data_IF_003820915178
#
_entry.id   IF_003820915178
#
_cell.length_a   1.000
_cell.length_b   1.000
_cell.length_c   1.000
_cell.angle_alpha   90.00
_cell.angle_beta   90.00
_cell.angle_gamma   90.00
#
_symmetry.space_group_name_H-M   'P 1'
#
loop_
_entity.id
_entity.type
_entity.pdbx_description
1 polymer ?
#
# COMPACT_ATOMS: atom_id res chain seq x y z
N UNK A 1 -5.40 10.94 -6.88
CA UNK A 1 -4.11 10.20 -7.05
C UNK A 1 -3.88 9.23 -6.29
N UNK A 2 -3.10 8.27 -6.78
CA UNK A 2 -2.98 6.82 -5.81
C UNK A 2 -2.28 7.03 -4.72
N UNK A 3 -2.45 6.87 -3.59
CA UNK A 3 -1.12 7.32 -2.65
C UNK A 3 -0.01 6.78 -3.08
N UNK A 4 0.88 7.59 -3.60
CA UNK A 4 2.26 7.14 -3.30
C UNK A 4 3.28 6.72 -1.94
N UNK A 5 3.40 5.05 -1.53
CA UNK A 5 4.16 5.11 0.05
C UNK A 5 5.64 4.59 -0.15
N UNK A 6 5.99 5.54 -1.42
CA UNK A 6 7.59 5.11 -1.93
C UNK A 6 8.41 5.94 -0.42
N UNK A 7 8.22 6.68 0.05
CA UNK A 7 9.03 7.48 1.19
C UNK A 7 9.09 6.60 2.11
N UNK A 8 7.96 5.92 2.59
CA UNK A 8 7.49 4.93 3.98
C UNK A 8 8.18 3.86 3.45
N UNK A 9 8.02 3.34 2.70
CA UNK A 9 9.30 1.87 2.16
C UNK A 9 10.62 1.95 2.41
N UNK A 10 11.31 3.21 2.07
CA UNK A 10 12.36 3.45 2.33
C UNK A 10 12.68 3.54 3.85
N UNK A 11 12.08 4.72 4.41
CA UNK A 11 12.35 4.71 5.93
C UNK A 11 11.98 3.02 6.38
N UNK A 12 11.20 2.42 5.92
CA UNK A 12 11.39 0.78 6.63
C UNK A 12 12.31 0.14 6.28
N UNK A 13 13.16 -0.10 5.10
CA UNK A 13 14.12 -0.47 4.67
C UNK A 13 15.43 0.13 5.04
N UNK A 14 15.23 1.60 5.40
CA UNK A 14 16.54 2.40 6.24
C UNK A 14 16.37 1.44 7.68
N UNK A 15 15.31 1.41 8.36
CA UNK A 15 15.36 0.85 9.20
C UNK A 15 15.97 -0.81 9.62
N UNK A 16 15.73 -1.26 8.91
CA UNK A 16 16.00 -2.40 8.28
C UNK A 16 17.24 -3.41 7.96
N UNK A 17 18.27 -2.12 7.69
CA UNK A 17 19.74 -2.30 7.37
C UNK A 17 20.40 -2.12 8.92
N UNK A 18 20.20 -2.04 9.72
CA UNK A 18 20.82 -1.06 10.91
C UNK A 18 20.50 -2.64 11.97
N UNK A 19 19.38 -3.02 11.60
CA UNK A 19 18.92 -3.93 12.73
C UNK A 19 19.61 -5.44 12.79
N UNK A 20 19.88 -6.29 13.94
CA UNK A 20 20.73 -7.36 13.76
C UNK A 20 19.16 -8.20 14.32
N UNK A 21 18.15 -7.52 14.79
CA UNK A 21 17.13 -8.19 15.69
C UNK A 21 16.39 -8.89 14.46
N UNK A 22 15.96 -9.99 13.94
CA UNK A 22 15.31 -11.11 13.85
C UNK A 22 13.45 -10.78 13.91
N UNK A 23 13.11 -10.32 15.04
CA UNK A 23 11.45 -9.93 15.43
C UNK A 23 11.51 -8.92 15.12
N UNK A 24 12.66 -7.72 15.09
CA UNK A 24 12.18 -6.22 14.62
C UNK A 24 12.18 -6.71 12.76
N UNK A 25 12.82 -7.48 12.33
CA UNK A 25 12.88 -7.54 10.73
C UNK A 25 11.66 -8.01 10.53
N UNK A 26 10.90 -9.38 11.16
CA UNK A 26 9.73 -9.95 10.85
C UNK A 26 8.54 -9.08 11.06
N UNK A 27 8.65 -8.22 12.03
CA UNK A 27 7.42 -7.02 12.42
C UNK A 27 7.82 -5.54 11.45
N UNK A 28 9.11 -5.41 10.50
CA UNK A 28 8.74 -4.84 9.54
C UNK A 28 8.74 -5.40 8.25
N UNK A 29 8.97 -6.01 7.88
CA UNK A 29 8.32 -7.13 6.75
C UNK A 29 6.88 -7.12 6.82
N UNK A 30 5.87 -7.64 7.98
CA UNK A 30 4.43 -7.27 8.23
C UNK A 30 3.92 -5.68 8.24
N UNK A 31 4.72 -4.90 8.10
CA UNK A 31 4.48 -3.69 7.99
C UNK A 31 4.63 -3.29 6.23
N UNK A 32 5.31 -3.79 5.80
CA UNK A 32 5.64 -3.93 4.29
C UNK A 32 4.86 -3.99 3.75
N UNK A 33 4.35 -5.49 3.89
CA UNK A 33 2.87 -6.12 3.50
C UNK A 33 1.29 -5.56 3.17
N UNK A 34 1.31 -5.02 4.76
CA UNK A 34 0.08 -4.08 5.17
C UNK A 34 0.14 -2.74 4.14
N UNK A 35 1.15 -2.51 4.23
CA UNK A 35 0.88 -1.12 3.46
C UNK A 35 0.59 -1.30 1.70
N UNK A 36 1.24 -2.71 1.10
CA UNK A 36 1.22 -2.71 -0.10
C UNK A 36 -0.47 -3.25 -0.02
N UNK A 37 -0.76 -4.05 0.49
CA UNK A 37 -2.43 -4.44 0.90
C UNK A 37 -3.24 -3.28 0.75
N UNK A 38 -2.91 -2.23 1.31
CA UNK A 38 -3.60 -1.39 1.55
C UNK A 38 -3.77 -0.59 0.74
N UNK A 39 -2.80 -0.33 -0.39
CA UNK A 39 -2.84 0.36 -1.89
C UNK A 39 -3.47 -0.04 -2.71
N UNK A 40 -3.28 -1.45 -3.06
CA UNK A 40 -4.28 -2.40 -3.33
C UNK A 40 -5.72 -2.32 -3.52
N UNK A 41 -5.77 -2.08 -1.80
CA UNK A 41 -7.37 -1.70 -1.53
C UNK A 41 -7.86 -0.50 -1.97
N UNK A 42 -7.02 0.67 -2.29
CA UNK A 42 -7.50 1.65 -2.44
C UNK A 42 -7.69 2.06 -3.74
N UNK A 43 -6.58 1.63 -4.81
CA UNK A 43 -6.98 1.35 -6.17
C UNK A 43 -8.34 0.19 -6.44
N UNK A 44 -8.69 -0.63 -6.16
CA UNK A 44 -9.55 -1.61 -5.95
C UNK A 44 -10.93 -0.59 -5.83
N UNK A 45 -10.82 0.12 -4.72
CA UNK A 45 -11.93 1.26 -4.13
C UNK A 45 -11.82 2.24 -5.31
N UNK A 46 -11.38 2.68 -6.07
CA UNK A 46 -11.05 4.18 -6.65
C UNK A 46 -11.73 2.70 -8.29
N UNK A 47 -11.66 2.04 -8.70
CA UNK A 47 -12.06 1.50 -9.84
C UNK A 47 -13.23 1.02 -9.43
N UNK A 48 -13.74 0.51 -8.35
CA UNK A 48 -15.00 0.37 -8.18
C UNK A 48 -16.00 1.21 -8.21
N UNK A 49 -15.88 2.81 -7.58
CA UNK A 49 -16.07 3.78 -7.68
C UNK A 49 -16.43 4.26 -9.69
N UNK A 50 -15.25 4.35 -10.09
CA UNK A 50 -15.28 4.48 -11.47
C UNK A 50 -16.05 3.72 -12.58
N UNK A 51 -15.89 2.41 -11.94
CA UNK A 51 -17.03 1.39 -12.81
C UNK A 51 -18.67 1.62 -12.66
N UNK A 52 -18.97 1.95 -11.09
CA UNK A 52 -20.32 2.34 -10.77
C UNK A 52 -21.18 3.58 -11.21
N UNK A 53 -19.61 4.52 -11.90
CA UNK A 53 -20.49 5.61 -12.12
C UNK A 53 -20.23 5.92 -13.61
N UNK A 54 -19.71 5.08 -14.75
CA UNK A 54 -19.90 4.62 -15.88
C UNK A 54 -21.42 3.67 -15.86
N UNK A 55 -22.24 4.61 -16.31
CA UNK A 55 -23.58 4.18 -16.76
C UNK A 55 -24.14 4.31 -18.26
N UNK A 56 -23.91 3.24 -18.76
CA UNK A 56 -24.74 3.54 -20.52
C UNK A 56 -25.98 4.07 -20.76
N UNK A 57 -26.84 4.33 -19.66
CA UNK A 57 -28.17 4.97 -19.56
C UNK A 57 -27.96 6.49 -19.04
N UNK A 58 -27.16 6.76 -18.75
CA UNK A 58 -26.87 8.43 -18.37
C UNK A 58 -26.54 8.91 -19.20
N UNK A 59 -25.81 8.90 -20.71
CA UNK A 59 -25.13 9.50 -21.13
C UNK A 59 -26.21 9.62 -22.68
#
# INVERSE_FOLDING_TARGET
MVANNDWLLQQIEQIKQDQNNFKLSSFLDGAVDLVQEQQKRLQQAHDELDGRTWSPDKW
#
